data_IF_254897070793
#
_entry.id   IF_254897070793
#
_cell.length_a   1.000
_cell.length_b   1.000
_cell.length_c   1.000
_cell.angle_alpha   90.00
_cell.angle_beta   90.00
_cell.angle_gamma   90.00
#
_symmetry.space_group_name_H-M   'P 1'
#
loop_
_entity.id
_entity.type
_entity.pdbx_description
1 polymer ?
#
# COMPACT_ATOMS: atom_id res chain seq x y z
N UNK A 1 10.75 -35.25 -21.13
CA UNK A 1 10.32 -34.60 -19.48
C UNK A 1 11.09 -32.74 -19.84
N UNK A 2 10.01 -32.22 -20.35
CA UNK A 2 9.77 -31.12 -21.13
C UNK A 2 9.41 -30.30 -20.64
N UNK A 3 8.77 -29.99 -19.24
CA UNK A 3 7.87 -29.22 -18.96
C UNK A 3 8.72 -27.87 -17.85
N UNK A 4 9.85 -27.67 -17.78
CA UNK A 4 10.51 -26.92 -17.14
C UNK A 4 11.27 -25.59 -17.35
N UNK A 5 10.65 -25.04 -18.85
CA UNK A 5 11.70 -24.40 -19.36
C UNK A 5 10.24 -23.02 -20.14
N UNK A 6 8.87 -23.34 -19.53
CA UNK A 6 7.88 -22.21 -19.93
C UNK A 6 7.61 -20.96 -19.26
N UNK A 7 8.16 -21.21 -17.99
CA UNK A 7 7.84 -19.36 -17.16
C UNK A 7 8.98 -18.96 -16.48
N UNK A 8 9.90 -18.61 -17.56
CA UNK A 8 10.97 -17.71 -17.20
C UNK A 8 11.42 -16.71 -18.00
N UNK A 9 10.21 -16.78 -19.53
CA UNK A 9 10.80 -15.67 -20.70
C UNK A 9 9.41 -14.80 -20.38
N UNK A 10 8.61 -14.64 -19.23
CA UNK A 10 8.22 -13.07 -19.91
C UNK A 10 7.76 -11.99 -18.59
N UNK A 11 9.53 -11.76 -18.29
CA UNK A 11 9.33 -11.10 -17.47
C UNK A 11 11.22 -9.63 -17.62
N UNK A 12 11.98 -10.04 -18.94
CA UNK A 12 12.89 -8.87 -19.15
C UNK A 12 12.60 -8.52 -20.46
N UNK A 13 11.90 -8.08 -21.17
CA UNK A 13 12.14 -7.27 -22.37
C UNK A 13 10.87 -6.12 -22.49
N UNK A 14 10.14 -5.79 -21.26
CA UNK A 14 9.92 -4.34 -21.67
C UNK A 14 9.85 -3.26 -21.04
N UNK A 15 11.10 -3.27 -20.62
CA UNK A 15 11.81 -1.93 -19.08
C UNK A 15 12.54 -0.90 -19.51
N UNK A 16 12.66 -1.60 -21.19
CA UNK A 16 13.78 -0.50 -21.77
C UNK A 16 13.15 0.66 -22.40
N UNK A 17 11.74 0.47 -22.67
CA UNK A 17 11.04 1.64 -23.51
C UNK A 17 10.05 2.13 -22.93
N UNK A 18 9.85 1.98 -21.39
CA UNK A 18 8.70 2.83 -20.76
C UNK A 18 9.70 4.38 -20.39
N UNK A 19 10.85 4.09 -20.36
CA UNK A 19 11.54 5.30 -19.89
C UNK A 19 11.88 6.73 -20.45
N UNK A 20 10.67 6.99 -20.77
CA UNK A 20 10.26 7.83 -21.26
C UNK A 20 8.79 8.90 -21.76
N UNK A 21 8.16 7.99 -21.07
CA UNK A 21 6.61 8.55 -20.91
C UNK A 21 6.16 8.48 -19.06
N UNK A 22 7.51 9.03 -18.10
CA UNK A 22 7.19 9.87 -16.89
C UNK A 22 6.26 10.67 -17.11
N UNK A 23 5.03 10.72 -17.30
CA UNK A 23 4.17 11.95 -16.88
C UNK A 23 4.08 12.37 -15.79
N UNK A 24 4.44 13.71 -15.68
CA UNK A 24 4.13 14.08 -13.79
C UNK A 24 2.94 13.76 -13.50
N UNK A 25 2.51 12.82 -12.56
CA UNK A 25 1.81 12.53 -12.27
C UNK A 25 1.42 13.10 -10.81
N UNK A 26 0.13 14.47 -10.67
CA UNK A 26 0.01 14.97 -9.55
C UNK A 26 -0.12 13.54 -8.64
N UNK A 27 0.89 14.11 -7.30
CA UNK A 27 0.81 13.26 -6.27
C UNK A 27 -1.08 13.98 -5.59
N UNK A 28 -1.69 13.57 -5.68
CA UNK A 28 -3.14 13.51 -4.84
C UNK A 28 -2.61 12.20 -3.68
N UNK A 29 -3.13 12.65 -2.62
CA UNK A 29 -2.84 12.10 -1.25
C UNK A 29 -3.87 11.05 -1.61
N UNK A 30 -3.54 9.94 -1.48
CA UNK A 30 -4.35 8.82 -1.75
C UNK A 30 -5.09 8.54 -0.31
N UNK A 31 -6.27 8.99 -0.43
CA UNK A 31 -7.24 8.25 0.72
C UNK A 31 -7.14 7.05 0.70
N UNK A 32 -6.27 5.97 2.29
CA UNK A 32 -6.27 4.91 2.20
C UNK A 32 -7.30 4.86 3.22
N UNK A 33 -8.58 4.24 2.87
CA UNK A 33 -9.15 3.55 4.00
C UNK A 33 -8.93 1.91 4.35
N UNK A 34 -8.15 2.13 5.27
CA UNK A 34 -7.56 0.87 6.42
C UNK A 34 -9.16 0.06 6.75
N UNK A 35 -9.96 -1.13 6.08
CA UNK A 35 -10.67 -1.90 6.89
C UNK A 35 -10.10 -3.02 7.43
N UNK A 36 -8.64 -3.66 7.69
CA UNK A 36 -8.26 -4.45 8.63
C UNK A 36 -6.98 -4.22 9.16
N UNK A 37 -7.13 -5.34 10.01
CA UNK A 37 -5.63 -4.75 10.74
C UNK A 37 -4.30 -5.16 9.60
N UNK A 38 -3.02 -5.00 10.79
CA UNK A 38 -1.90 -5.01 9.98
C UNK A 38 -0.90 -6.48 10.05
N UNK A 39 -1.41 -7.28 9.25
CA UNK A 39 -0.68 -8.56 9.31
C UNK A 39 0.74 -8.46 9.03
N UNK A 40 1.14 -7.99 7.71
CA UNK A 40 2.75 -7.64 8.17
C UNK A 40 3.44 -6.35 7.90
N UNK A 41 4.91 -6.29 8.42
CA UNK A 41 5.50 -5.17 8.45
C UNK A 41 4.83 -4.28 7.07
N UNK A 42 4.49 -2.95 7.91
CA UNK A 42 4.14 -2.19 6.77
C UNK A 42 4.76 -0.49 6.90
N UNK A 43 4.63 0.42 6.22
CA UNK A 43 5.20 2.11 6.30
C UNK A 43 4.38 2.74 5.82
N UNK A 44 3.54 3.43 7.18
CA UNK A 44 3.12 4.68 6.78
C UNK A 44 3.71 5.57 6.34
N UNK A 45 3.34 6.51 5.03
CA UNK A 45 4.18 7.80 4.90
C UNK A 45 3.58 8.87 4.93
N UNK A 46 4.46 9.82 4.98
CA UNK A 46 3.75 11.53 5.27
C UNK A 46 3.21 11.80 3.61
N UNK A 47 2.92 11.00 2.92
CA UNK A 47 2.35 11.80 1.47
C UNK A 47 1.15 11.24 1.24
N UNK A 48 0.87 10.36 2.41
CA UNK A 48 -0.59 9.73 2.81
C UNK A 48 -1.37 10.55 3.54
N UNK A 49 -2.50 10.49 3.90
CA UNK A 49 -3.76 10.14 5.04
C UNK A 49 -4.39 9.33 5.09
N UNK A 50 -4.41 8.63 6.57
CA UNK A 50 -4.89 7.27 7.03
C UNK A 50 -5.72 7.44 7.76
N UNK A 51 -7.32 6.85 7.37
CA UNK A 51 -8.60 7.47 7.74
C UNK A 51 -9.25 5.63 8.50
N UNK A 52 -9.05 5.46 9.44
CA UNK A 52 -9.33 4.18 10.49
C UNK A 52 -10.94 4.62 10.44
N UNK A 53 -11.68 3.94 10.04
CA UNK A 53 -12.81 3.42 9.67
C UNK A 53 -13.67 2.58 10.99
N UNK A 54 -12.77 2.03 11.47
CA UNK A 54 -12.53 1.22 12.93
C UNK A 54 -11.66 1.22 13.81
N UNK A 55 -11.64 0.01 15.13
CA UNK A 55 -10.09 -0.35 15.58
C UNK A 55 -9.32 -0.99 14.06
N UNK A 56 -8.02 -0.48 14.52
CA UNK A 56 -7.22 -1.53 13.50
C UNK A 56 -6.29 -1.88 14.65
N UNK A 57 -5.74 -3.09 14.47
CA UNK A 57 -4.87 -3.62 15.01
C UNK A 57 -3.38 -4.08 14.75
N UNK A 58 -1.98 -3.67 14.77
CA UNK A 58 -1.04 -4.57 15.03
C UNK A 58 -1.19 -5.76 15.36
N UNK A 59 -0.80 -7.24 14.65
CA UNK A 59 -1.33 -8.32 15.25
C UNK A 59 0.72 -8.79 15.46
N UNK A 60 0.18 -9.76 16.32
CA UNK A 60 2.03 -10.31 16.49
C UNK A 60 2.76 -10.85 15.28
N UNK A 61 3.97 -10.55 15.42
CA UNK A 61 4.57 -11.06 14.44
C UNK A 61 5.20 -9.38 13.11
N UNK A 62 3.72 -8.39 13.02
CA UNK A 62 3.74 -7.43 12.64
C UNK A 62 3.92 -6.05 12.80
N UNK A 63 4.90 -5.34 12.47
CA UNK A 63 5.39 -3.72 12.20
C UNK A 63 4.59 -2.92 11.72
N UNK A 64 4.09 -1.87 12.63
CA UNK A 64 3.68 -0.83 12.00
C UNK A 64 4.90 0.58 11.55
N UNK A 65 5.39 0.70 10.95
CA UNK A 65 6.24 2.17 11.29
C UNK A 65 5.59 3.30 10.67
N UNK A 66 5.87 4.54 11.34
CA UNK A 66 4.88 5.56 10.87
C UNK A 66 5.94 6.69 10.39
N UNK A 67 6.79 7.15 8.87
CA UNK A 67 7.26 8.11 9.07
C UNK A 67 6.89 9.60 9.47
N UNK A 68 7.46 10.41 10.11
CA UNK A 68 7.41 11.92 10.83
C UNK A 68 6.96 12.59 9.55
N UNK A 69 5.31 13.05 10.42
CA UNK A 69 4.91 13.92 9.54
C UNK A 69 3.12 13.44 8.78
N UNK A 70 3.10 11.87 9.00
CA UNK A 70 2.03 11.19 8.76
C UNK A 70 0.72 11.62 9.64
N UNK A 71 0.00 12.02 8.68
CA UNK A 71 -1.47 12.13 9.25
C UNK A 71 -2.49 10.81 9.34
N UNK A 72 -2.83 11.33 10.67
CA UNK A 72 -3.51 9.77 10.71
C UNK A 72 -5.10 10.13 11.72
N UNK A 73 -6.64 9.81 10.94
CA UNK A 73 -7.64 9.98 11.62
C UNK A 73 -8.79 8.90 11.87
N UNK A 74 -8.94 8.78 13.55
CA UNK A 74 -10.09 7.97 13.37
C UNK A 74 -11.56 8.63 13.44
N UNK A 75 -12.31 7.85 12.49
CA UNK A 75 -13.96 8.19 12.46
C UNK A 75 -14.57 7.37 13.39
N UNK A 76 -15.88 7.77 14.45
CA UNK A 76 -16.97 7.28 14.50
C UNK A 76 -17.45 6.18 13.88
N UNK A 77 -17.28 5.20 14.31
CA UNK A 77 -18.47 4.09 13.50
C UNK A 77 -19.97 4.57 13.40
N UNK A 78 -20.46 5.41 12.31
CA UNK A 78 -21.94 5.94 12.85
C UNK A 78 -22.99 4.90 12.24
N UNK A 79 -22.42 3.11 12.01
CA UNK A 79 -23.44 2.58 11.53
C UNK A 79 -23.75 1.39 13.24
N UNK A 80 -23.65 2.17 14.15
CA UNK A 80 -23.52 1.39 15.36
C UNK A 80 -24.92 1.40 15.54
N UNK A 81 -25.82 1.70 14.48
CA UNK A 81 -27.11 1.49 15.55
C UNK A 81 -28.15 0.94 15.07
#
# INVERSE_FOLDING_TARGET
MKSIIKNLTNFKAIFGLIFLTFFSQSVNAAEVTLAGNITTDTTWSASNEYILDKPIFVIDGATLTIEAGTTIYGTENLDAG
#
